data_IF_797487249581
#
_entry.id   IF_797487249581
#
_cell.length_a   1.000
_cell.length_b   1.000
_cell.length_c   1.000
_cell.angle_alpha   90.00
_cell.angle_beta   90.00
_cell.angle_gamma   90.00
#
_symmetry.space_group_name_H-M   'P 1'
#
loop_
_entity.id
_entity.type
_entity.pdbx_description
1 polymer ?
#
# COMPACT_ATOMS: atom_id res chain seq x y z
N UNK A 1 -10.12 -1.16 -4.75
CA UNK A 1 -9.95 -2.24 -3.78
C UNK A 1 -10.71 -3.75 -3.52
N UNK A 2 -9.85 -4.65 -4.27
CA UNK A 2 -10.57 -5.65 -4.52
C UNK A 2 -9.63 -7.17 -3.58
N UNK A 3 -10.22 -8.24 -2.80
CA UNK A 3 -9.48 -8.92 -2.37
C UNK A 3 -8.00 -8.36 -1.30
N UNK A 4 -9.02 -8.07 -0.41
CA UNK A 4 -7.99 -6.91 0.65
C UNK A 4 -7.69 -8.00 1.87
N UNK A 5 -6.27 -8.63 2.00
CA UNK A 5 -5.79 -9.56 2.83
C UNK A 5 -5.13 -8.64 4.03
N UNK A 6 -5.08 -8.79 5.22
CA UNK A 6 -3.98 -8.37 6.23
C UNK A 6 -3.17 -9.28 6.65
N UNK A 7 -1.99 -8.98 7.01
CA UNK A 7 -0.80 -9.80 7.66
C UNK A 7 -0.12 -9.37 8.88
N UNK A 8 -0.14 -10.47 9.75
CA UNK A 8 0.44 -10.39 11.10
C UNK A 8 1.37 -9.04 11.44
N UNK A 9 2.06 -8.76 9.75
CA UNK A 9 3.47 -8.45 10.00
C UNK A 9 3.26 -6.63 9.76
N UNK A 10 1.63 -6.39 10.19
CA UNK A 10 1.22 -4.99 10.34
C UNK A 10 0.79 -4.13 9.18
N UNK A 11 0.73 -5.02 8.14
CA UNK A 11 0.54 -4.33 6.44
C UNK A 11 -0.68 -5.30 6.18
N UNK A 12 -1.22 -4.89 5.20
CA UNK A 12 -2.41 -5.28 3.90
C UNK A 12 -2.33 -4.96 2.57
N UNK A 13 -2.73 -6.18 1.72
CA UNK A 13 -2.46 -6.20 0.54
C UNK A 13 -4.16 -5.66 0.09
N UNK A 14 -4.27 -5.52 -1.41
CA UNK A 14 -5.60 -5.41 -1.91
C UNK A 14 -5.21 -5.33 -3.65
N UNK A 15 -6.11 -5.65 -4.36
CA UNK A 15 -5.91 -5.47 -6.03
C UNK A 15 -6.73 -4.29 -6.38
N UNK A 16 -6.55 -3.61 -7.33
CA UNK A 16 -7.38 -2.88 -8.23
C UNK A 16 -6.74 -3.07 -9.62
N UNK A 17 -6.62 -1.50 -10.43
CA UNK A 17 -6.23 -1.27 -12.08
C UNK A 17 -5.46 -0.88 -12.03
N UNK A 18 -4.49 -0.98 -13.01
CA UNK A 18 -3.92 0.46 -13.64
C UNK A 18 -3.47 -0.06 -15.03
N UNK A 19 -4.06 1.30 -15.85
CA UNK A 19 -3.98 1.16 -16.80
C UNK A 19 -5.20 -0.17 -17.63
N UNK A 20 -6.08 -0.07 -16.65
CA UNK A 20 -7.53 -1.58 -17.06
C UNK A 20 -6.61 -3.11 -16.71
N UNK A 21 -5.42 -3.46 -16.14
CA UNK A 21 -4.88 -4.78 -15.93
C UNK A 21 -4.51 -4.59 -14.35
N UNK A 22 -4.52 -5.62 -14.05
CA UNK A 22 -4.42 -5.92 -12.73
C UNK A 22 -3.36 -5.65 -12.11
N UNK A 23 -3.62 -4.84 -10.76
CA UNK A 23 -1.75 -4.39 -10.07
C UNK A 23 -2.09 -5.14 -8.46
N UNK A 24 -1.49 -5.33 -7.73
CA UNK A 24 -1.48 -5.67 -6.28
C UNK A 24 -0.70 -4.21 -5.88
N UNK A 25 -1.28 -4.08 -4.44
CA UNK A 25 -1.09 -2.96 -3.79
C UNK A 25 -0.65 -3.42 -2.39
N UNK A 26 0.29 -3.01 -1.73
CA UNK A 26 0.65 -3.65 -0.65
C UNK A 26 0.55 -1.79 0.72
N UNK A 27 -0.06 -1.67 1.37
CA UNK A 27 -0.09 -1.22 1.86
C UNK A 27 0.19 -0.97 3.29
N UNK A 28 1.17 -0.03 3.73
CA UNK A 28 2.32 -0.33 5.62
C UNK A 28 2.81 0.57 5.36
N UNK A 29 3.33 0.33 7.30
CA UNK A 29 3.60 1.82 7.41
C UNK A 29 5.29 1.32 7.31
N UNK A 30 6.34 2.02 7.16
CA UNK A 30 8.08 2.19 6.58
C UNK A 30 8.71 3.28 7.34
N UNK A 31 9.90 2.56 7.35
CA UNK A 31 10.89 3.57 7.73
C UNK A 31 12.33 3.57 7.73
N UNK A 32 13.46 4.69 7.66
CA UNK A 32 14.85 3.74 7.53
C UNK A 32 15.82 3.42 8.62
N UNK A 33 16.43 2.33 7.93
CA UNK A 33 17.19 1.32 9.00
C UNK A 33 18.69 2.13 7.79
N UNK A 34 19.58 1.66 8.92
CA UNK A 34 21.34 1.39 8.43
C UNK A 34 21.59 1.07 7.21
N UNK A 35 20.89 -0.37 6.44
CA UNK A 35 20.59 -0.88 5.79
C UNK A 35 20.35 -0.53 4.23
N UNK A 36 19.09 0.31 4.47
CA UNK A 36 18.21 0.71 3.25
C UNK A 36 16.70 0.72 4.24
N UNK A 37 15.67 0.59 3.00
CA UNK A 37 14.52 1.00 3.62
C UNK A 37 13.78 -0.57 4.48
N UNK A 38 13.20 -0.36 5.15
CA UNK A 38 12.70 -1.46 5.49
C UNK A 38 10.88 -1.56 5.98
N UNK A 39 9.91 -2.26 5.48
CA UNK A 39 8.53 -2.32 5.49
C UNK A 39 8.43 -3.08 7.03
N UNK A 40 7.27 -1.73 7.61
CA UNK A 40 6.48 -2.18 8.88
C UNK A 40 7.65 -1.54 10.18
N UNK A 41 6.81 -0.39 10.39
CA UNK A 41 6.83 -0.28 12.19
C UNK A 41 5.59 -1.01 12.66
N UNK A 42 6.15 -0.86 13.88
CA UNK A 42 4.57 -1.91 14.52
C UNK A 42 3.83 -0.25 14.57
N UNK A 43 3.06 -0.18 15.48
CA UNK A 43 1.86 0.71 15.76
C UNK A 43 2.32 1.60 16.92
N UNK A 44 3.65 1.33 17.33
CA UNK A 44 4.20 1.76 18.53
C UNK A 44 5.58 2.58 18.09
N UNK A 45 5.56 2.89 16.56
CA UNK A 45 7.08 2.97 16.11
C UNK A 45 8.24 1.89 15.91
N UNK A 46 7.87 1.26 16.66
CA UNK A 46 9.36 0.16 16.55
C UNK A 46 9.45 -0.90 15.87
N UNK A 47 10.65 -1.08 15.48
CA UNK A 47 11.32 -1.59 14.45
C UNK A 47 10.82 -3.25 14.43
N UNK A 48 10.36 -3.27 13.18
CA UNK A 48 9.48 -5.06 12.73
C UNK A 48 9.85 -5.45 11.79
N UNK A 49 10.69 -4.31 10.92
CA UNK A 49 10.05 -4.85 9.27
C UNK A 49 10.95 -5.83 8.66
N UNK A 50 10.59 -6.12 7.48
CA UNK A 50 10.93 -6.63 6.27
C UNK A 50 11.76 -5.98 5.23
N UNK A 51 12.69 -6.98 5.33
CA UNK A 51 13.48 -6.70 3.67
C UNK A 51 12.88 -7.12 2.60
N UNK A 52 13.21 -6.93 1.37
CA UNK A 52 12.56 -7.08 0.31
C UNK A 52 12.18 -8.39 0.17
N UNK A 53 13.32 -9.08 0.38
CA UNK A 53 13.40 -10.73 0.41
C UNK A 53 12.46 -11.01 1.63
N UNK A 54 12.16 -10.69 2.59
CA UNK A 54 10.92 -11.16 3.65
C UNK A 54 9.69 -10.46 3.03
N UNK A 55 9.30 -9.81 2.25
CA UNK A 55 8.38 -9.30 1.80
C UNK A 55 8.22 -10.28 0.51
N UNK A 56 8.88 -10.50 -0.46
CA UNK A 56 8.50 -11.45 -1.46
C UNK A 56 7.75 -12.41 -0.88
N UNK A 57 8.65 -13.24 0.56
CA UNK A 57 8.41 -14.43 0.99
C UNK A 57 6.93 -14.54 1.40
N UNK A 58 6.48 -13.47 1.98
CA UNK A 58 5.19 -13.40 2.61
C UNK A 58 4.25 -13.85 1.34
N UNK A 59 4.57 -12.62 0.40
CA UNK A 59 3.62 -12.58 -0.82
C UNK A 59 3.63 -13.35 -1.81
N UNK A 60 4.91 -14.36 -1.64
CA UNK A 60 4.83 -15.43 -2.84
C UNK A 60 3.78 -16.36 -2.74
N UNK A 61 2.70 -16.89 -1.97
CA UNK A 61 1.67 -17.55 -1.77
C UNK A 61 0.54 -16.83 -2.87
N UNK A 62 0.49 -15.41 -3.34
CA UNK A 62 0.13 -14.96 -3.93
C UNK A 62 0.25 -14.77 -4.95
N UNK A 63 1.01 -15.41 -5.89
CA UNK A 63 1.40 -16.03 -7.38
C UNK A 63 1.89 -14.76 -7.81
N UNK A 64 2.77 -13.98 -7.31
CA UNK A 64 3.36 -12.48 -7.83
C UNK A 64 2.78 -12.14 -9.42
N UNK A 65 3.59 -13.01 -10.04
CA UNK A 65 3.50 -13.08 -11.44
C UNK A 65 1.98 -12.94 -12.41
N UNK A 66 1.29 -12.78 -11.84
CA UNK A 66 -0.53 -12.90 -12.07
C UNK A 66 -0.53 -11.15 -12.39
N UNK A 67 0.78 -10.47 -11.81
CA UNK A 67 -0.17 -8.80 -11.82
C UNK A 67 1.13 -8.01 -12.28
N UNK A 68 0.75 -8.00 -13.53
CA UNK A 68 2.12 -7.03 -13.98
C UNK A 68 2.42 -5.68 -13.55
N UNK A 69 1.67 -4.97 -12.62
CA UNK A 69 2.21 -3.50 -11.52
C UNK A 69 1.80 -4.02 -10.20
N UNK A 70 2.81 -3.50 -9.59
CA UNK A 70 2.82 -3.57 -7.75
C UNK A 70 3.36 -2.26 -7.47
N UNK A 71 2.29 -2.15 -6.27
CA UNK A 71 1.97 -0.69 -6.08
C UNK A 71 2.69 -0.97 -4.38
N UNK A 72 4.07 0.04 -4.03
CA UNK A 72 3.96 0.04 -2.47
C UNK A 72 3.73 0.98 -2.00
N UNK A 73 2.45 1.18 -1.46
CA UNK A 73 2.31 2.67 -0.35
C UNK A 73 2.80 2.50 0.80
N UNK A 74 3.69 2.79 0.74
CA UNK A 74 4.50 2.91 1.86
C UNK A 74 5.45 4.01 1.42
N UNK A 75 5.99 5.05 2.88
CA UNK A 75 6.58 5.68 2.99
C UNK A 75 8.30 5.76 2.74
N UNK A 76 8.91 6.37 1.77
CA UNK A 76 10.28 6.45 1.36
C UNK A 76 10.37 4.97 0.63
N UNK A 77 9.36 4.03 0.23
CA UNK A 77 10.02 2.27 -0.69
C UNK A 77 11.07 3.19 -1.26
N UNK A 78 11.27 4.27 -2.33
CA UNK A 78 12.27 4.61 -2.81
C UNK A 78 13.17 5.19 -2.53
N UNK A 79 14.08 5.58 -3.04
CA UNK A 79 15.47 6.46 -3.31
C UNK A 79 15.74 7.38 -4.25
N UNK A 80 15.20 6.64 -5.41
CA UNK A 80 15.42 7.53 -6.97
C UNK A 80 16.77 6.58 -7.81
N UNK A 81 17.26 5.34 -7.05
CA UNK A 81 18.30 4.89 -7.02
C UNK A 81 18.24 3.46 -7.28
N UNK A 82 19.13 2.73 -7.72
CA UNK A 82 19.36 1.09 -7.68
C UNK A 82 19.23 0.87 -6.23
N UNK A 83 19.82 1.00 -5.11
CA UNK A 83 19.79 0.44 -3.53
C UNK A 83 18.77 0.82 -2.80
N UNK A 84 17.77 1.13 -3.47
CA UNK A 84 16.22 1.76 -3.09
C UNK A 84 15.59 -0.05 -2.52
N UNK A 85 14.79 -0.09 -2.14
CA UNK A 85 13.91 -1.11 -1.37
C UNK A 85 12.90 -1.41 -2.81
N UNK A 86 11.96 -0.14 -2.97
CA UNK A 86 11.35 -1.10 -4.36
C UNK A 86 12.16 -1.75 -5.79
N UNK A 87 13.59 -1.19 -5.70
CA UNK A 87 14.51 -1.71 -6.87
C UNK A 87 14.81 -3.28 -6.68
N UNK A 88 15.41 -3.18 -5.43
CA UNK A 88 15.70 -4.69 -4.54
C UNK A 88 14.29 -5.40 -4.90
N UNK A 89 13.28 -5.26 -4.41
CA UNK A 89 11.88 -5.87 -4.18
C UNK A 89 11.57 -6.20 -5.86
N UNK A 90 12.31 -5.15 -6.76
CA UNK A 90 11.85 -5.28 -7.95
C UNK A 90 12.48 -6.87 -8.95
N UNK A 91 14.01 -6.45 -8.45
CA UNK A 91 14.60 -7.67 -8.72
C UNK A 91 13.93 -9.11 -8.34
N UNK A 92 13.20 -9.35 -7.27
CA UNK A 92 12.42 -10.93 -7.63
C UNK A 92 11.11 -11.15 -7.74
N UNK A 93 10.80 -9.77 -8.32
CA UNK A 93 9.66 -9.77 -9.08
C UNK A 93 10.21 -9.61 -10.42
N UNK A 94 10.66 -10.08 -11.79
CA UNK A 94 11.39 -10.06 -12.81
C UNK A 94 10.14 -9.55 -13.77
N UNK A 95 9.04 -10.10 -13.49
CA UNK A 95 7.80 -9.95 -15.18
C UNK A 95 7.02 -8.74 -14.12
N UNK A 96 7.62 -7.92 -13.27
CA UNK A 96 6.06 -7.18 -12.70
C UNK A 96 7.16 -5.64 -12.82
N UNK A 97 5.95 -4.68 -13.00
CA UNK A 97 6.58 -3.01 -12.55
C UNK A 97 6.21 -3.06 -11.40
N UNK A 98 7.13 -2.65 -10.47
CA UNK A 98 7.48 -2.20 -9.08
C UNK A 98 6.78 -0.85 -8.54
N UNK A 99 6.17 0.10 -8.48
CA UNK A 99 5.83 1.47 -8.44
C UNK A 99 6.54 1.80 -6.45
N UNK A 100 7.23 2.30 -6.34
CA UNK A 100 7.72 3.04 -4.78
C UNK A 100 7.79 4.60 -4.57
N UNK A 101 7.78 4.76 -3.70
CA UNK A 101 7.94 6.35 -3.41
C UNK A 101 8.88 7.19 -2.60
N UNK A 102 9.49 7.84 -3.17
CA UNK A 102 10.52 8.30 -2.35
C UNK A 102 9.74 9.68 -1.38
N UNK A 103 10.18 10.08 -0.14
CA UNK A 103 9.41 10.40 0.85
C UNK A 103 8.31 9.82 1.54
N UNK A 104 7.44 11.02 1.58
CA UNK A 104 6.02 10.32 3.05
C UNK A 104 5.21 10.37 1.92
N UNK A 105 4.20 9.24 2.06
CA UNK A 105 3.04 8.84 1.80
C UNK A 105 1.87 9.24 2.38
N UNK A 106 0.99 10.07 1.89
CA UNK A 106 -0.39 10.37 2.87
C UNK A 106 -1.71 9.79 1.83
N UNK A 107 -2.49 9.11 2.59
CA UNK A 107 -3.16 7.97 2.28
C UNK A 107 -4.87 9.00 2.65
N UNK A 108 -6.07 8.86 2.24
CA UNK A 108 -7.03 9.61 2.82
C UNK A 108 -8.16 8.13 3.74
N UNK A 109 -8.29 8.44 4.77
CA UNK A 109 -8.02 7.24 5.90
C UNK A 109 -9.75 7.27 5.78
N UNK A 110 -10.14 5.92 5.52
CA UNK A 110 -11.38 5.33 5.72
C UNK A 110 -11.61 5.05 7.18
N UNK A 111 -12.48 5.88 7.99
CA UNK A 111 -12.66 5.83 9.52
C UNK A 111 -14.22 5.11 9.94
N UNK A 112 -14.25 4.31 11.14
CA UNK A 112 -15.31 3.92 11.25
C UNK A 112 -15.85 5.04 12.32
N UNK A 113 -17.27 5.46 11.77
CA UNK A 113 -17.87 6.28 12.59
C UNK A 113 -19.00 5.18 13.57
N UNK A 114 -18.21 5.42 15.12
CA UNK A 114 -19.47 4.70 15.60
C UNK A 114 -20.85 4.98 15.77
N UNK A 115 -21.11 6.37 16.12
CA UNK A 115 -22.53 7.11 15.88
C UNK A 115 -23.43 6.84 14.77
N UNK A 116 -22.66 6.90 13.49
CA UNK A 116 -23.48 6.32 12.38
C UNK A 116 -23.19 5.11 12.08
N UNK A 117 -22.46 4.92 12.76
CA UNK A 117 -22.50 3.08 12.29
C UNK A 117 -21.76 2.69 11.18
N UNK A 118 -21.34 3.56 10.53
CA UNK A 118 -20.91 3.38 8.89
C UNK A 118 -19.51 3.74 8.57
N UNK A 119 -18.97 3.47 7.74
CA UNK A 119 -17.48 4.36 6.94
C UNK A 119 -17.28 5.40 6.45
N UNK A 120 -16.77 6.08 7.23
CA UNK A 120 -17.01 7.53 6.18
C UNK A 120 -15.14 7.99 5.67
N UNK A 121 -15.40 8.71 5.10
CA UNK A 121 -14.02 9.32 4.78
C UNK A 121 -13.41 10.58 5.34
N UNK A 122 -12.59 10.39 5.66
CA UNK A 122 -11.87 11.38 6.93
C UNK A 122 -11.52 12.65 5.80
N UNK A 123 -11.61 13.49 5.30
CA UNK A 123 -11.13 14.74 4.50
C UNK A 123 -10.95 15.84 5.59
N UNK A 124 -9.96 15.95 5.48
CA UNK A 124 -9.01 17.40 6.15
C UNK A 124 -9.30 18.36 5.05
N UNK A 125 -10.34 19.03 5.69
CA UNK A 125 -10.42 20.53 4.55
C UNK A 125 -8.74 21.40 4.16
N UNK A 126 -8.22 21.46 5.11
CA UNK A 126 -7.18 21.97 5.05
C UNK A 126 -6.09 21.42 3.57
N UNK A 127 -6.09 19.77 3.88
CA UNK A 127 -5.54 19.14 3.01
C UNK A 127 -6.33 18.13 1.79
N UNK A 128 -7.15 18.62 0.93
CA UNK A 128 -8.65 18.21 0.43
C UNK A 128 -7.89 17.21 -0.53
N UNK A 129 -6.55 17.46 -0.89
CA UNK A 129 -5.19 16.53 -1.88
C UNK A 129 -5.13 14.90 -1.84
N UNK A 130 -5.20 14.91 -0.25
CA UNK A 130 -5.40 13.08 -0.07
C UNK A 130 -5.77 12.02 -1.01
N UNK A 131 -5.02 11.16 -0.95
CA UNK A 131 -5.09 9.97 -2.27
C UNK A 131 -5.56 8.95 -1.39
N UNK A 132 -6.67 7.92 -2.30
CA UNK A 132 -7.26 6.96 -2.51
C UNK A 132 -7.43 6.59 -1.04
N UNK A 133 -9.04 6.60 -0.78
CA UNK A 133 -9.73 6.20 0.51
C UNK A 133 -8.78 4.49 0.77
N UNK A 134 -8.14 4.59 2.15
CA UNK A 134 -7.76 3.10 2.26
C UNK A 134 -7.97 3.32 4.29
N UNK A 135 -8.51 1.89 4.45
CA UNK A 135 -8.58 1.80 5.90
C UNK A 135 -7.51 1.76 6.15
N UNK A 136 -7.67 2.68 7.65
CA UNK A 136 -5.92 2.61 8.53
C UNK A 136 -5.83 1.23 8.83
N UNK A 137 -4.69 1.28 8.82
CA UNK A 137 -3.32 0.03 9.20
C UNK A 137 -3.79 -0.54 10.51
N UNK A 138 -3.93 0.25 11.75
CA UNK A 138 -4.27 0.10 13.10
C UNK A 138 -5.85 -0.74 12.72
N UNK A 139 -6.97 0.27 12.22
CA UNK A 139 -8.38 -0.39 11.66
C UNK A 139 -8.29 -1.76 11.23
N UNK A 140 -8.00 -2.17 10.41
CA UNK A 140 -7.60 -3.22 9.66
C UNK A 140 -6.90 -4.41 10.78
N UNK A 141 -6.20 -4.44 11.39
CA UNK A 141 -5.31 -4.86 11.98
C UNK A 141 -6.49 -5.29 13.84
N UNK A 142 -6.82 -4.49 14.23
CA UNK A 142 -8.19 -4.66 15.29
C UNK A 142 -9.21 -5.45 14.61
N UNK A 143 -9.65 -5.51 13.71
CA UNK A 143 -10.90 -6.15 13.21
C UNK A 143 -10.45 -7.49 12.72
N UNK A 144 -8.97 -8.07 12.23
CA UNK A 144 -8.56 -9.28 12.30
C UNK A 144 -7.96 -9.81 13.71
N UNK A 145 -7.99 -9.02 14.46
CA UNK A 145 -7.73 -9.48 15.97
C UNK A 145 -8.33 -10.31 16.66
N UNK A 146 -8.74 -11.55 17.03
CA UNK A 146 -9.31 -12.31 17.91
C UNK A 146 -9.90 -12.08 19.31
N UNK A 147 -11.62 -12.35 18.84
CA UNK A 147 -11.90 -11.47 19.89
C UNK A 147 -13.18 -10.06 19.30
N UNK A 148 -12.20 -9.77 18.47
CA UNK A 148 -13.07 -8.56 18.08
C UNK A 148 -14.42 -9.03 17.36
N UNK A 149 -15.25 -8.25 17.61
CA UNK A 149 -16.69 -8.26 17.35
C UNK A 149 -17.13 -8.37 16.01
N UNK A 150 -17.89 -9.92 15.99
CA UNK A 150 -18.25 -10.28 14.48
C UNK A 150 -19.12 -9.20 13.62
N UNK A 151 -20.36 -8.72 14.26
CA UNK A 151 -20.74 -7.45 13.45
C UNK A 151 -19.90 -6.41 12.79
N UNK A 152 -18.67 -5.78 13.45
CA UNK A 152 -18.16 -5.46 12.70
C UNK A 152 -17.12 -5.80 12.10
N UNK A 153 -16.48 -6.80 11.77
CA UNK A 153 -15.97 -7.78 10.96
C UNK A 153 -16.81 -7.19 9.70
N UNK A 154 -17.99 -7.75 9.67
CA UNK A 154 -19.18 -8.18 8.97
C UNK A 154 -19.51 -6.43 7.96
N UNK A 155 -19.66 -5.30 8.40
CA UNK A 155 -19.79 -4.14 8.50
C UNK A 155 -18.70 -3.96 7.16
N UNK A 156 -17.47 -4.23 8.07
CA UNK A 156 -15.88 -4.22 7.11
C UNK A 156 -15.95 -4.96 5.96
N UNK A 157 -16.24 -5.81 5.81
CA UNK A 157 -16.43 -6.80 4.82
C UNK A 157 -17.26 -6.17 3.86
N UNK A 158 -18.19 -5.94 4.31
CA UNK A 158 -19.55 -5.25 3.55
C UNK A 158 -19.06 -4.21 2.66
N UNK A 159 -18.40 -2.99 3.67
CA UNK A 159 -17.71 -1.78 2.93
C UNK A 159 -17.04 -2.12 2.57
N UNK A 160 -15.59 -3.08 2.54
CA UNK A 160 -14.66 -3.02 1.67
C UNK A 160 -15.27 -3.64 0.01
N UNK A 161 -16.43 -4.38 0.00
CA UNK A 161 -17.13 -4.64 -1.23
C UNK A 161 -17.82 -4.01 -2.03
N UNK A 162 -18.53 -2.42 -0.83
CA UNK A 162 -18.89 -1.20 -1.57
C UNK A 162 -18.10 -0.38 -2.16
N UNK A 163 -16.62 0.10 -1.30
CA UNK A 163 -15.86 0.87 -1.68
C UNK A 163 -15.16 0.39 -3.02
N UNK A 164 -15.14 -1.30 -3.42
CA UNK A 164 -14.90 -1.54 -4.63
C UNK A 164 -14.98 -1.09 -5.58
N UNK A 165 -16.11 -0.54 -5.91
CA UNK A 165 -16.79 -0.07 -7.34
C UNK A 165 -16.45 1.89 -7.26
N UNK A 166 -15.53 2.44 -6.34
CA UNK A 166 -15.39 3.69 -6.36
C UNK A 166 -14.06 3.87 -6.39
N UNK A 167 -12.82 3.26 -6.03
CA UNK A 167 -11.51 3.55 -6.21
C UNK A 167 -11.16 3.31 -7.52
N UNK A 168 -11.93 3.36 -8.58
CA UNK A 168 -11.05 3.52 -9.76
C UNK A 168 -10.18 3.59 -10.66
N UNK A 169 -10.23 5.04 -10.13
CA UNK A 169 -9.54 6.06 -10.82
C UNK A 169 -8.56 7.14 -9.87
N UNK A 170 -7.61 7.42 -9.16
CA UNK A 170 -7.42 8.37 -8.55
C UNK A 170 -5.87 8.25 -8.56
N UNK A 171 -5.14 9.50 -8.97
CA UNK A 171 -3.75 9.72 -9.02
C UNK A 171 -4.15 11.18 -9.59
N UNK A 172 -3.13 12.45 -9.18
CA UNK A 172 -2.18 12.57 -8.43
C UNK A 172 -2.41 12.80 -6.77
N UNK A 173 -1.14 12.66 -6.07
CA UNK A 173 -0.33 13.37 -4.65
C UNK A 173 -0.61 14.57 -4.63
N UNK A 174 -0.37 14.46 -3.20
CA UNK A 174 -0.21 16.35 -2.62
C UNK A 174 0.73 16.61 -3.61
N UNK A 175 0.79 17.53 -4.41
CA UNK A 175 2.38 17.97 -4.72
C UNK A 175 3.31 18.64 -3.81
N UNK A 176 2.14 19.06 -2.49
CA UNK A 176 2.97 19.75 -1.85
C UNK A 176 3.79 19.31 -0.79
N UNK A 177 3.88 17.90 -0.87
CA UNK A 177 4.25 16.91 0.13
C UNK A 177 5.53 16.61 -0.96
N UNK A 178 7.04 16.29 -0.48
CA UNK A 178 8.04 15.72 -1.00
C UNK A 178 7.61 14.74 -1.56
N UNK A 179 7.25 13.95 -2.49
CA UNK A 179 7.09 12.92 -2.91
C UNK A 179 7.54 12.38 -4.26
N UNK A 180 8.43 11.90 -5.09
CA UNK A 180 8.06 11.21 -6.34
C UNK A 180 8.19 9.85 -6.27
N UNK A 181 6.84 9.23 -6.96
CA UNK A 181 6.77 8.01 -7.25
C UNK A 181 7.94 7.82 -8.45
N UNK A 182 8.33 6.31 -8.18
CA UNK A 182 9.39 5.87 -8.88
C UNK A 182 9.08 4.41 -9.51
N UNK A 183 9.34 4.14 -10.53
CA UNK A 183 9.44 3.09 -11.53
C UNK A 183 9.92 1.80 -11.19
N UNK A 184 10.23 0.78 -11.36
CA UNK A 184 11.12 -0.38 -11.20
C UNK A 184 10.74 -1.61 -12.03
N UNK A 185 11.94 -1.76 -12.80
CA UNK A 185 11.41 -3.30 -13.19
C UNK A 185 12.75 -4.46 -13.50
N UNK A 186 12.69 -5.36 -12.60
CA UNK A 186 13.63 -6.41 -13.02
C UNK A 186 15.07 -5.36 -12.29
N UNK A 187 15.39 -4.61 -11.43
CA UNK A 187 16.16 -3.81 -10.38
C UNK A 187 16.25 -3.06 -11.37
N UNK A 188 15.84 -2.44 -12.22
CA UNK A 188 16.19 -1.19 -13.19
C UNK A 188 15.30 -0.52 -12.88
N UNK A 189 15.75 0.84 -12.38
CA UNK A 189 14.83 2.27 -12.58
C UNK A 189 14.52 2.43 -14.11
N UNK A 190 12.91 2.96 -13.92
CA UNK A 190 12.45 3.42 -15.03
C UNK A 190 12.78 5.03 -15.25
N UNK A 191 12.95 5.34 -16.32
CA UNK A 191 13.08 7.02 -16.31
C UNK A 191 12.19 7.13 -17.50
N UNK A 192 11.84 6.64 -18.08
CA UNK A 192 10.40 6.93 -19.43
C UNK A 192 9.48 6.37 -18.71
N UNK A 193 7.84 6.92 -18.58
CA UNK A 193 7.20 6.36 -17.94
C UNK A 193 6.06 5.69 -19.26
N UNK A 194 6.83 5.95 -20.47
CA UNK A 194 6.23 5.35 -22.06
C UNK A 194 6.48 3.83 -22.01
N UNK A 195 7.79 3.88 -21.39
CA UNK A 195 7.85 2.55 -20.93
C UNK A 195 7.29 0.93 -20.19
N UNK A 196 6.37 1.66 -19.40
CA UNK A 196 5.20 1.16 -18.51
C UNK A 196 4.36 0.97 -19.59
N UNK A 197 3.88 -0.58 -20.17
CA UNK A 197 2.77 -0.81 -20.85
C UNK A 197 1.58 -0.65 -20.01
#
# INVERSE_FOLDING_TARGET
MRDLKYYPEGFYTFEDKYRGIKRLNVYGHSGYYENGFMLCLDVNGHNIGKTPQGLFEILYPLKLKRFRYLRLLLCNSASGDENSFACHFSKLCPHTYVEGYIGNVRTRRIVYDPAGKQFNTDTDPHNPRVMNSLFQIGFVRKVHSFGYPQEFTDRFRHSVNTLRRNIDTYEPLDPDTPHESVWYYGGTKITDNSQIP
#
